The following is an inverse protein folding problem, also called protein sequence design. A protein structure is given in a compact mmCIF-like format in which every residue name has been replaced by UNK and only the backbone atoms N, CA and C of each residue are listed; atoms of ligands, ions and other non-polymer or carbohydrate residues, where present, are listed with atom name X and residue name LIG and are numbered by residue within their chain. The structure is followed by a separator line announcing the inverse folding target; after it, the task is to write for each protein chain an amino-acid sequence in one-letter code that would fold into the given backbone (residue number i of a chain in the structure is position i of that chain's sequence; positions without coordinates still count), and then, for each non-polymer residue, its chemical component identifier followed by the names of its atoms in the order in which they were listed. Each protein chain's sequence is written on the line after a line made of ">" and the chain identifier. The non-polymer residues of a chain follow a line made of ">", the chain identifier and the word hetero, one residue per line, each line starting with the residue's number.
data_IF_262437690053
#
_entry.id   IF_262437690053
#
_cell.length_a   1.000
_cell.length_b   1.000
_cell.length_c   1.000
_cell.angle_alpha   90.00
_cell.angle_beta   90.00
_cell.angle_gamma   90.00
#
_symmetry.space_group_name_H-M   'P 1'
#
loop_
_entity.id
_entity.type
_entity.pdbx_description
1 polymer ?
#
# COMPACT_ATOMS: atom_id res chain seq x y z
N UNK A 1 18.31 6.86 8.33
CA UNK A 1 16.88 6.93 9.02
C UNK A 1 17.18 6.16 10.71
N UNK A 2 16.52 6.95 12.17
CA UNK A 2 16.42 5.98 13.05
C UNK A 2 15.59 4.51 13.14
N UNK A 3 15.90 3.53 13.86
CA UNK A 3 15.11 2.06 14.17
C UNK A 3 13.11 3.05 13.82
N UNK A 4 13.54 3.75 15.10
CA UNK A 4 11.54 4.13 15.20
C UNK A 4 11.25 5.02 14.51
N UNK A 5 12.19 5.88 13.06
CA UNK A 5 11.72 6.00 11.72
C UNK A 5 11.12 5.39 10.46
N UNK A 6 12.23 4.34 10.30
CA UNK A 6 11.96 3.42 10.08
C UNK A 6 10.56 2.48 10.36
N UNK A 7 10.48 2.41 11.46
CA UNK A 7 9.19 1.37 11.67
C UNK A 7 7.73 2.13 11.56
N UNK A 8 8.01 3.39 11.89
CA UNK A 8 6.98 4.75 11.60
C UNK A 8 7.10 4.62 9.95
N UNK A 9 7.70 4.77 8.88
CA UNK A 9 8.18 5.11 7.65
C UNK A 9 7.30 3.12 7.38
N UNK A 10 7.29 2.34 8.01
CA UNK A 10 6.58 0.75 7.37
C UNK A 10 5.36 0.64 7.57
N UNK A 11 4.73 0.77 8.95
CA UNK A 11 3.89 1.44 8.59
C UNK A 11 2.95 2.36 8.12
N UNK A 12 3.10 3.46 7.95
CA UNK A 12 2.51 4.26 6.93
C UNK A 12 2.58 4.30 5.57
N UNK A 13 3.63 3.19 4.98
CA UNK A 13 3.31 2.72 3.52
C UNK A 13 2.47 1.19 3.68
N UNK A 14 2.55 0.89 4.94
CA UNK A 14 1.37 -0.21 4.68
C UNK A 14 -0.15 0.47 4.73
N UNK A 15 -0.68 1.68 5.52
CA UNK A 15 -1.71 2.48 5.57
C UNK A 15 -1.97 3.05 4.27
N UNK A 16 -1.08 3.37 3.51
CA UNK A 16 -0.91 4.00 1.71
C UNK A 16 -1.57 2.50 0.95
N UNK A 17 -0.78 1.53 1.07
CA UNK A 17 -0.92 0.02 0.52
C UNK A 17 -2.60 -0.38 0.66
N UNK A 18 -2.86 -0.56 1.91
CA UNK A 18 -4.66 -0.54 2.18
C UNK A 18 -5.08 0.28 1.70
N UNK A 19 -5.02 2.11 2.42
CA UNK A 19 -6.02 3.14 1.61
C UNK A 19 -6.04 3.10 0.01
N UNK A 20 -5.17 2.83 -1.05
CA UNK A 20 -5.25 2.54 -2.16
C UNK A 20 -5.73 1.28 -2.38
N UNK A 21 -5.95 0.45 -1.98
CA UNK A 21 -6.63 -0.78 -2.23
C UNK A 21 -8.29 -0.84 -1.94
N UNK A 22 -8.40 0.45 -1.18
CA UNK A 22 -9.56 0.58 -0.55
C UNK A 22 -10.31 1.15 -1.56
N UNK A 23 -9.66 2.22 -2.02
CA UNK A 23 -10.23 3.50 -2.71
C UNK A 23 -10.64 2.91 -4.04
N UNK A 24 -9.38 1.82 -4.86
CA UNK A 24 -9.38 1.54 -6.00
C UNK A 24 -10.75 0.73 -6.22
N UNK A 25 -10.78 -0.40 -5.17
CA UNK A 25 -12.31 -1.35 -5.26
C UNK A 25 -13.41 -0.49 -4.74
N UNK A 26 -13.70 0.10 -3.62
CA UNK A 26 -14.84 1.03 -3.28
C UNK A 26 -14.97 1.79 -4.16
N UNK A 27 -13.99 3.02 -4.81
CA UNK A 27 -13.91 3.69 -5.20
C UNK A 27 -14.96 3.28 -6.94
N UNK A 28 -14.66 2.46 -6.77
CA UNK A 28 -15.25 1.32 -8.44
C UNK A 28 -16.37 0.98 -8.17
N UNK A 29 -16.82 0.54 -6.75
CA UNK A 29 -18.44 -0.02 -6.38
C UNK A 29 -19.11 1.12 -6.67
N UNK A 30 -18.66 2.23 -6.41
CA UNK A 30 -20.24 3.26 -6.13
C UNK A 30 -20.31 4.06 -7.77
N UNK A 31 -19.56 3.19 -8.94
CA UNK A 31 -19.70 3.66 -10.10
C UNK A 31 -20.55 2.78 -11.03
N UNK A 32 -21.13 3.49 -11.65
CA UNK A 32 -22.08 2.49 -12.41
C UNK A 32 -21.73 1.90 -13.94
N UNK A 33 -20.35 1.74 -14.03
CA UNK A 33 -19.68 1.02 -14.72
C UNK A 33 -17.75 0.80 -13.86
N UNK A 34 -17.57 -0.40 -13.72
CA UNK A 34 -15.87 -0.50 -13.21
C UNK A 34 -15.21 -0.21 -14.76
N UNK A 35 -14.24 0.87 -14.01
CA UNK A 35 -13.03 0.88 -14.42
C UNK A 35 -12.04 -0.11 -14.20
N UNK A 36 -11.97 -1.25 -15.41
CA UNK A 36 -11.11 -2.31 -14.68
C UNK A 36 -9.53 -1.44 -14.57
N UNK A 37 -9.37 -0.77 -15.64
CA UNK A 37 -7.80 0.00 -15.87
C UNK A 37 -7.10 0.10 -14.69
N UNK A 38 -8.36 1.05 -13.52
CA UNK A 38 -8.37 2.12 -12.61
C UNK A 38 -8.07 0.49 -11.37
N UNK A 39 -8.58 -0.21 -11.10
CA UNK A 39 -8.76 -1.27 -10.44
C UNK A 39 -7.06 -1.96 -10.87
N UNK A 40 -7.04 -2.31 -11.92
CA UNK A 40 -5.61 -2.94 -11.66
C UNK A 40 -4.85 -2.11 -11.58
N UNK A 41 -4.33 -0.89 -11.64
CA UNK A 41 -3.75 0.06 -11.33
C UNK A 41 -3.26 0.06 -10.02
N UNK A 42 -4.59 0.47 -9.11
CA UNK A 42 -4.48 0.70 -7.86
C UNK A 42 -4.18 -0.78 -6.85
N UNK A 43 -4.40 -1.74 -7.63
CA UNK A 43 -4.16 -3.00 -6.91
C UNK A 43 -2.21 -3.36 -7.37
N UNK A 44 -2.02 -3.05 -8.44
CA UNK A 44 -0.26 -3.14 -8.13
C UNK A 44 0.45 -1.98 -7.78
N UNK A 45 -0.61 -0.34 -7.73
CA UNK A 45 0.29 0.43 -6.93
C UNK A 45 0.01 0.07 -5.55
N UNK A 46 -0.79 -0.73 -4.70
CA UNK A 46 -0.98 -1.14 -3.20
C UNK A 46 0.02 -2.31 -2.94
N UNK A 47 0.05 -3.28 -3.85
CA UNK A 47 1.43 -4.38 -4.04
C UNK A 47 2.74 -3.62 -3.62
N UNK A 48 3.26 -2.64 -4.61
CA UNK A 48 4.63 -2.02 -4.55
C UNK A 48 4.35 -1.24 -3.10
N UNK A 49 3.76 -0.61 -2.61
CA UNK A 49 3.96 0.01 -1.62
C UNK A 49 3.99 -1.28 -0.51
N UNK A 50 2.85 -2.16 0.06
CA UNK A 50 3.30 -3.36 0.56
C UNK A 50 4.54 -3.59 0.78
N UNK A 51 5.20 -4.41 -0.86
CA UNK A 51 6.75 -5.13 -0.56
C UNK A 51 7.45 -4.23 0.09
N UNK A 52 7.49 -2.64 -0.34
CA UNK A 52 8.01 -1.59 0.04
C UNK A 52 8.08 -1.74 1.63
N UNK A 53 7.00 -1.85 2.60
CA UNK A 53 6.77 -1.63 3.49
C UNK A 53 7.71 -3.18 4.52
N UNK A 54 7.09 -3.97 3.67
CA UNK A 54 7.54 -5.16 4.17
C UNK A 54 9.52 -5.71 3.92
N UNK A 55 9.95 -5.04 2.96
CA UNK A 55 10.96 -5.09 2.98
C UNK A 55 11.97 -3.94 3.91
N UNK A 56 11.54 -2.78 4.13
CA UNK A 56 11.77 -2.07 5.35
C UNK A 56 11.58 -2.94 6.60
N UNK A 57 10.34 -3.53 6.71
CA UNK A 57 10.54 -4.05 8.40
C UNK A 57 11.38 -5.21 8.48
N UNK A 58 11.42 -5.92 7.95
CA UNK A 58 12.43 -7.21 7.61
C UNK A 58 13.73 -6.68 7.68
N UNK A 59 14.20 -5.50 7.16
CA UNK A 59 15.80 -4.78 7.43
C UNK A 59 15.50 -4.62 9.14
N UNK A 60 14.78 -4.05 9.60
CA UNK A 60 14.52 -3.81 10.94
C UNK A 60 14.81 -4.81 12.04
N UNK A 61 13.85 -5.56 11.46
CA UNK A 61 13.97 -6.94 12.24
C UNK A 61 15.37 -8.17 12.24
N UNK A 62 16.18 -7.43 11.09
CA UNK A 62 17.51 -8.04 11.21
C UNK A 62 18.48 -7.25 11.54
N UNK A 63 18.15 -5.99 12.71
CA UNK A 63 19.38 -5.09 13.16
C UNK A 63 18.64 -5.52 14.58
#
# INVERSE_FOLDING_TARGET
>A
MTKKQRESTAKYLYDISKGIALVAIIGNFIKDKWDIPVIILGLLAAIIFFFWAYSLEREIEHE
#
